data_IF_608578616885
#
_entry.id   IF_608578616885
#
_cell.length_a   1.000
_cell.length_b   1.000
_cell.length_c   1.000
_cell.angle_alpha   90.00
_cell.angle_beta   90.00
_cell.angle_gamma   90.00
#
_symmetry.space_group_name_H-M   'P 1'
#
loop_
_entity.id
_entity.type
_entity.pdbx_description
1 polymer ?
#
# COMPACT_ATOMS: atom_id res chain seq x y z
N UNK A 1 -12.48 -38.76 37.29
CA UNK A 1 -13.31 -37.95 35.98
C UNK A 1 -12.08 -37.11 35.58
N UNK A 2 -11.51 -37.93 34.42
CA UNK A 2 -10.64 -37.15 33.47
C UNK A 2 -11.06 -35.97 32.45
N UNK A 3 -11.60 -35.21 32.57
CA UNK A 3 -11.53 -33.95 31.30
C UNK A 3 -10.74 -34.37 30.03
N UNK A 4 -11.00 -34.90 28.65
CA UNK A 4 -10.45 -35.02 27.33
C UNK A 4 -10.52 -33.42 27.33
N UNK A 5 -9.51 -32.80 26.96
CA UNK A 5 -9.14 -31.74 26.18
C UNK A 5 -9.23 -31.65 24.99
N UNK A 6 -10.04 -32.08 23.83
CA UNK A 6 -10.05 -32.09 22.29
C UNK A 6 -9.36 -31.07 22.21
N UNK A 7 -7.78 -30.68 21.76
CA UNK A 7 -7.37 -29.92 21.37
C UNK A 7 -7.44 -30.29 19.52
N UNK A 8 -8.59 -29.54 19.16
CA UNK A 8 -8.70 -29.34 17.39
C UNK A 8 -6.96 -28.38 17.13
N UNK A 9 -6.62 -29.77 16.62
CA UNK A 9 -5.62 -29.99 15.49
C UNK A 9 -5.82 -28.66 14.27
N UNK A 10 -5.96 -27.56 14.42
CA UNK A 10 -6.04 -26.96 13.18
C UNK A 10 -4.37 -26.65 12.42
N UNK A 11 -4.54 -27.57 11.80
CA UNK A 11 -2.90 -28.01 11.10
C UNK A 11 -2.84 -26.68 10.17
N UNK A 12 -1.96 -26.19 10.15
CA UNK A 12 -1.98 -24.88 8.96
C UNK A 12 -1.25 -25.77 7.64
N UNK A 13 -2.48 -25.24 6.70
CA UNK A 13 -2.18 -26.22 5.30
C UNK A 13 -1.04 -25.43 4.24
N UNK A 14 -0.08 -26.14 4.30
CA UNK A 14 1.22 -26.01 3.09
C UNK A 14 0.89 -26.29 1.45
N UNK A 15 0.66 -24.84 1.12
CA UNK A 15 0.42 -25.29 -0.49
C UNK A 15 1.32 -25.41 -0.78
N UNK A 16 1.66 -26.27 -2.15
CA UNK A 16 2.93 -25.74 -3.18
C UNK A 16 2.41 -25.73 -4.54
N UNK A 17 3.31 -25.26 -5.04
CA UNK A 17 3.23 -24.45 -6.20
C UNK A 17 1.56 -23.92 -6.70
N UNK A 18 1.84 -22.60 -5.74
CA UNK A 18 -0.14 -22.67 -5.38
C UNK A 18 0.01 -20.83 -6.35
N UNK A 19 -1.23 -20.91 -7.02
CA UNK A 19 -1.46 -19.89 -8.02
C UNK A 19 -1.59 -18.78 -7.20
N UNK A 20 -0.71 -17.18 -7.39
CA UNK A 20 -0.64 -15.94 -6.86
C UNK A 20 -1.64 -15.20 -7.04
N UNK A 21 -2.62 -15.20 -8.42
CA UNK A 21 -2.97 -14.45 -8.92
C UNK A 21 -4.40 -13.97 -8.22
N UNK A 22 -5.21 -14.79 -7.17
CA UNK A 22 -5.89 -14.49 -6.80
C UNK A 22 -5.65 -13.35 -5.49
N UNK A 23 -4.67 -13.26 -5.19
CA UNK A 23 -4.18 -12.80 -4.09
C UNK A 23 -3.19 -11.66 -3.98
N UNK A 24 -3.50 -11.49 -5.47
CA UNK A 24 -3.14 -9.67 -5.98
C UNK A 24 -4.18 -8.98 -7.00
N UNK A 25 -3.80 -7.45 -6.65
CA UNK A 25 -4.72 -7.03 -7.43
C UNK A 25 -4.51 -6.69 -8.80
N UNK A 26 -3.01 -7.00 -9.16
CA UNK A 26 -2.82 -6.80 -10.44
C UNK A 26 -3.52 -8.12 -11.79
N UNK A 27 -3.77 -9.21 -10.65
CA UNK A 27 -4.16 -10.18 -11.54
C UNK A 27 -3.69 -10.95 -12.22
N UNK A 28 -2.43 -11.43 -12.61
CA UNK A 28 -1.47 -11.53 -13.48
C UNK A 28 -0.50 -13.03 -13.22
N UNK A 29 -0.92 -13.55 -13.84
CA UNK A 29 -0.37 -15.30 -12.92
C UNK A 29 1.52 -15.47 -13.11
N UNK A 30 1.12 -15.53 -11.89
CA UNK A 30 2.27 -16.01 -10.79
C UNK A 30 2.34 -17.61 -9.73
N UNK A 31 3.18 -18.22 -9.79
CA UNK A 31 3.29 -19.38 -9.06
C UNK A 31 4.39 -19.16 -7.55
N UNK A 32 4.07 -19.09 -6.68
CA UNK A 32 4.95 -19.83 -5.36
C UNK A 32 5.33 -20.91 -5.09
N UNK A 33 6.64 -21.03 -4.80
CA UNK A 33 6.37 -23.02 -4.73
C UNK A 33 5.69 -23.43 -3.27
N UNK A 34 5.68 -22.90 -2.42
CA UNK A 34 5.07 -22.73 -0.63
C UNK A 34 4.00 -21.76 -0.86
N UNK A 35 2.77 -21.95 -0.44
CA UNK A 35 2.05 -20.84 0.21
C UNK A 35 1.41 -21.28 1.25
N UNK A 36 1.25 -20.08 2.28
CA UNK A 36 0.26 -20.10 3.52
C UNK A 36 -0.42 -19.31 4.31
N UNK A 37 -1.55 -19.34 4.65
CA UNK A 37 -1.99 -18.22 5.11
C UNK A 37 -1.98 -18.47 6.84
N UNK A 38 -2.31 -17.45 6.99
CA UNK A 38 -1.99 -17.80 8.97
C UNK A 38 -2.59 -16.42 9.52
N UNK A 39 -3.53 -17.29 10.63
CA UNK A 39 -4.95 -16.49 11.34
C UNK A 39 -4.36 -15.90 12.61
N UNK A 40 -3.51 -16.91 13.02
CA UNK A 40 -2.87 -16.40 14.43
C UNK A 40 -1.50 -16.11 15.00
N UNK A 41 -1.40 -15.51 15.86
CA UNK A 41 0.25 -15.18 15.96
C UNK A 41 0.70 -16.84 16.11
N UNK A 42 0.13 -17.42 17.10
CA UNK A 42 1.07 -19.10 17.00
C UNK A 42 1.33 -19.80 14.99
N UNK A 43 0.25 -19.10 14.66
CA UNK A 43 0.50 -19.69 13.17
C UNK A 43 1.73 -18.94 12.71
N UNK A 44 1.75 -17.91 12.83
CA UNK A 44 2.71 -17.10 12.02
C UNK A 44 4.34 -17.73 12.44
N UNK A 45 4.50 -18.00 13.70
CA UNK A 45 5.84 -18.10 14.81
C UNK A 45 5.57 -19.58 13.45
N UNK A 46 5.05 -19.91 13.69
CA UNK A 46 5.16 -21.62 12.80
C UNK A 46 5.83 -21.65 11.35
N UNK A 47 4.80 -20.84 10.80
CA UNK A 47 4.94 -20.70 9.22
C UNK A 47 6.25 -20.08 8.81
N UNK A 48 6.56 -18.77 9.92
CA UNK A 48 8.59 -18.60 9.70
C UNK A 48 9.42 -19.52 10.00
N UNK A 49 9.09 -20.74 10.68
CA UNK A 49 10.07 -21.66 10.91
C UNK A 49 9.83 -23.09 9.65
N UNK A 50 9.22 -22.68 8.35
CA UNK A 50 9.28 -23.46 7.55
C UNK A 50 10.17 -23.34 6.72
N UNK A 51 11.29 -24.01 6.30
CA UNK A 51 11.91 -24.15 5.69
C UNK A 51 11.73 -23.74 3.80
N UNK A 52 12.40 -22.55 3.78
CA UNK A 52 12.56 -22.24 2.97
C UNK A 52 13.66 -21.18 2.21
N UNK A 53 14.49 -21.14 0.79
CA UNK A 53 15.17 -20.22 0.29
C UNK A 53 15.08 -18.48 0.82
N UNK A 54 13.73 -18.66 0.46
CA UNK A 54 12.85 -16.87 1.04
C UNK A 54 11.71 -16.91 1.28
N UNK A 55 11.15 -15.97 2.00
CA UNK A 55 9.60 -15.72 2.70
C UNK A 55 9.55 -14.61 2.05
N UNK A 56 8.14 -14.36 1.63
CA UNK A 56 7.63 -13.25 1.10
C UNK A 56 6.10 -13.18 1.95
N UNK A 57 6.18 -11.95 3.37
CA UNK A 57 5.10 -11.34 3.73
C UNK A 57 3.83 -11.00 2.90
N UNK A 58 3.13 -11.29 2.53
CA UNK A 58 1.60 -10.86 1.85
C UNK A 58 0.76 -10.20 2.45
N UNK A 59 0.41 -9.25 2.54
CA UNK A 59 -1.31 -8.66 3.18
C UNK A 59 -1.98 -8.42 2.25
N UNK A 60 -2.63 -7.45 1.26
CA UNK A 60 -3.75 -7.54 0.84
C UNK A 60 -3.50 -7.45 -0.67
N UNK A 61 -2.45 -7.88 -1.00
CA UNK A 61 -1.22 -7.63 -2.48
C UNK A 61 -1.87 -6.98 -3.21
N UNK A 62 -2.38 -5.45 -3.09
CA UNK A 62 -2.69 -4.39 -3.77
C UNK A 62 -1.59 -3.63 -3.95
N UNK A 63 0.03 -3.74 -3.88
CA UNK A 63 0.84 -2.64 -4.27
C UNK A 63 1.90 -3.56 -4.60
N UNK A 64 2.10 -4.64 -5.42
CA UNK A 64 2.95 -5.52 -5.62
C UNK A 64 2.86 -6.14 -7.29
N UNK A 65 3.61 -6.20 -7.72
CA UNK A 65 3.82 -7.02 -9.26
C UNK A 65 4.68 -8.57 -8.74
N UNK A 66 4.22 -9.80 -9.24
CA UNK A 66 5.10 -10.32 -9.57
C UNK A 66 5.23 -10.33 -11.04
N UNK A 67 6.91 -10.56 -10.74
CA UNK A 67 7.84 -10.27 -12.41
C UNK A 67 8.05 -12.02 -12.77
N UNK A 68 8.22 -12.72 -12.18
CA UNK A 68 8.28 -14.22 -12.01
C UNK A 68 7.74 -15.01 -11.13
N UNK A 69 7.56 -16.57 -11.20
CA UNK A 69 7.54 -17.61 -10.59
C UNK A 69 8.05 -17.24 -8.85
N UNK A 70 7.77 -17.46 -7.51
CA UNK A 70 8.58 -16.95 -6.73
C UNK A 70 8.80 -18.13 -5.94
N UNK A 71 10.54 -18.34 -5.82
CA UNK A 71 11.03 -19.43 -5.34
C UNK A 71 11.13 -19.83 -3.68
N UNK A 72 10.02 -19.61 -3.25
CA UNK A 72 10.26 -19.54 -1.69
C UNK A 72 8.46 -19.16 -1.00
N UNK A 73 8.64 -19.54 0.50
CA UNK A 73 7.12 -19.46 0.75
C UNK A 73 6.67 -17.99 1.07
N UNK A 74 5.30 -17.98 0.68
CA UNK A 74 4.63 -17.03 0.55
C UNK A 74 3.81 -17.09 2.20
N UNK A 75 4.14 -16.32 3.26
CA UNK A 75 2.78 -15.94 3.90
C UNK A 75 1.99 -15.08 3.83
N UNK A 76 1.01 -15.39 4.51
CA UNK A 76 -0.87 -14.37 4.26
C UNK A 76 -0.86 -13.85 5.02
N UNK A 77 -0.84 -12.64 5.78
CA UNK A 77 -1.00 -12.71 7.10
C UNK A 77 -2.75 -12.41 6.86
N UNK A 78 -4.05 -12.85 7.41
CA UNK A 78 -5.05 -12.58 8.27
C UNK A 78 -5.45 -12.59 9.73
N UNK A 79 -4.36 -12.09 10.22
CA UNK A 79 -4.49 -12.26 11.61
C UNK A 79 -5.30 -10.65 11.85
N UNK A 80 -6.55 -11.33 12.48
CA UNK A 80 -7.99 -10.42 12.49
C UNK A 80 -8.46 -9.93 13.58
N UNK A 81 -8.86 -8.65 14.25
CA UNK A 81 -9.47 -8.44 15.28
C UNK A 81 -9.14 -6.77 15.85
N UNK A 82 -10.13 -6.39 16.15
CA UNK A 82 -10.13 -4.73 16.44
C UNK A 82 -10.58 -4.85 17.85
N UNK A 83 -9.84 -4.11 18.70
CA UNK A 83 -9.81 -3.84 20.09
C UNK A 83 -9.82 -2.91 20.57
N UNK A 84 -11.15 -2.01 21.29
CA UNK A 84 -10.58 -0.41 21.83
C UNK A 84 -9.83 -0.74 23.28
N UNK A 85 -9.08 0.07 22.91
CA UNK A 85 -8.28 -0.08 24.40
C UNK A 85 -8.77 0.72 25.76
N UNK A 86 -8.74 2.22 24.77
CA UNK A 86 -9.02 3.41 25.52
C UNK A 86 -10.12 4.13 25.14
N UNK A 87 -11.12 4.75 25.86
CA UNK A 87 -12.34 5.85 25.27
C UNK A 87 -12.31 6.88 26.08
N UNK A 88 -11.30 7.99 26.39
CA UNK A 88 -11.39 9.06 26.78
C UNK A 88 -12.55 10.37 26.24
N UNK A 89 -12.40 11.23 27.39
CA UNK A 89 -13.07 12.74 26.94
C UNK A 89 -12.13 13.20 25.65
N UNK A 90 -10.99 12.57 25.13
CA UNK A 90 -10.00 13.84 24.76
C UNK A 90 -9.39 12.72 23.14
N UNK A 91 -9.68 11.27 23.72
CA UNK A 91 -8.99 10.24 22.48
C UNK A 91 -10.12 9.00 22.20
N UNK A 92 -9.80 8.25 21.39
CA UNK A 92 -9.78 6.75 21.30
C UNK A 92 -8.60 6.18 20.86
N UNK A 93 -8.41 4.94 21.60
CA UNK A 93 -6.83 4.08 21.23
C UNK A 93 -7.63 2.71 21.00
N UNK A 94 -7.12 2.20 19.50
CA UNK A 94 -7.67 0.95 18.67
C UNK A 94 -6.29 0.15 19.20
N UNK A 95 -6.91 -0.90 18.86
CA UNK A 95 -5.53 -1.91 18.78
C UNK A 95 -5.87 -2.85 17.62
N UNK A 96 -5.34 -2.79 16.31
CA UNK A 96 -5.69 -3.55 15.25
C UNK A 96 -5.48 -4.43 14.70
N UNK A 97 -5.74 -5.57 14.45
CA UNK A 97 -4.69 -7.24 13.89
C UNK A 97 -4.35 -6.38 12.11
N UNK A 98 -3.05 -6.79 11.80
CA UNK A 98 -2.54 -6.38 10.66
C UNK A 98 -3.64 -7.27 9.37
N UNK A 99 -4.18 -8.61 9.64
CA UNK A 99 -4.74 -9.30 8.38
C UNK A 99 -6.59 -7.92 7.98
N UNK A 100 -6.53 -7.28 9.20
CA UNK A 100 -7.71 -6.51 9.22
C UNK A 100 -7.74 -5.40 8.11
N UNK A 101 -9.35 -5.84 6.90
CA UNK A 101 -8.89 -4.73 5.40
C UNK A 101 -9.64 -3.49 6.23
N UNK A 102 -8.49 -3.01 5.39
CA UNK A 102 -8.09 -1.24 5.66
C UNK A 102 -9.53 -0.31 5.82
N UNK A 103 -10.04 -0.51 4.47
CA UNK A 103 -11.05 0.00 4.46
C UNK A 103 -12.23 -0.37 5.27
N UNK A 104 -12.84 -1.75 5.29
CA UNK A 104 -13.57 -1.94 6.07
C UNK A 104 -12.87 -1.55 7.65
N UNK A 105 -12.36 -1.50 8.16
CA UNK A 105 -11.47 -0.83 9.64
C UNK A 105 -12.15 0.69 9.42
N UNK A 106 -11.54 1.20 8.12
CA UNK A 106 -12.44 2.90 8.55
C UNK A 106 -13.84 3.12 8.22
N UNK A 107 -14.68 1.96 7.66
CA UNK A 107 -15.98 2.51 7.81
C UNK A 107 -16.35 1.45 9.32
N UNK A 108 -16.01 0.79 10.05
CA UNK A 108 -16.24 0.36 10.80
C UNK A 108 -15.61 1.10 12.11
N UNK A 109 -14.66 2.11 12.07
CA UNK A 109 -14.62 3.23 12.87
C UNK A 109 -15.47 4.56 12.89
N UNK A 110 -16.09 4.29 11.91
CA UNK A 110 -17.07 5.43 11.37
C UNK A 110 -18.68 5.17 12.16
N UNK A 111 -19.20 3.92 11.80
CA UNK A 111 -19.97 3.34 13.04
C UNK A 111 -19.98 3.44 14.19
N UNK A 112 -18.56 3.08 14.68
CA UNK A 112 -18.65 3.55 16.14
C UNK A 112 -18.85 4.80 16.73
N UNK A 113 -18.84 5.87 15.89
CA UNK A 113 -18.61 7.50 16.16
C UNK A 113 -17.10 8.03 16.02
N UNK A 114 -16.22 7.13 15.82
CA UNK A 114 -15.05 7.41 15.51
C UNK A 114 -13.86 7.51 14.23
N UNK A 115 -14.45 9.49 13.94
CA UNK A 115 -14.25 10.41 13.40
C UNK A 115 -12.32 10.13 13.25
N UNK A 116 -11.87 10.48 12.10
CA UNK A 116 -10.81 10.38 12.05
C UNK A 116 -9.65 9.98 10.57
N UNK A 117 -10.46 8.86 10.25
CA UNK A 117 -9.70 7.79 9.02
C UNK A 117 -9.99 8.55 7.94
N UNK A 118 -11.53 9.17 7.61
CA UNK A 118 -12.27 9.27 6.66
C UNK A 118 -11.34 9.62 5.39
N UNK A 119 -10.52 10.45 5.50
CA UNK A 119 -9.26 10.82 4.67
C UNK A 119 -9.16 9.43 3.35
N UNK A 120 -8.56 8.74 4.48
CA UNK A 120 -8.24 7.39 4.09
C UNK A 120 -8.95 6.66 3.38
N UNK A 121 -10.22 6.62 3.23
CA UNK A 121 -10.87 5.69 2.61
C UNK A 121 -10.81 4.81 1.69
N UNK A 122 -11.13 4.06 1.13
CA UNK A 122 -11.26 3.01 -0.06
C UNK A 122 -9.34 2.99 -0.66
N UNK A 123 -8.29 2.97 0.70
CA UNK A 123 -7.26 2.50 0.65
C UNK A 123 -7.03 1.30 -0.13
N UNK A 124 -6.79 0.52 -0.75
CA UNK A 124 -6.49 -1.17 -0.94
C UNK A 124 -6.04 -1.57 0.02
N UNK A 125 -5.63 -2.86 0.33
CA UNK A 125 -4.39 -3.47 1.60
C UNK A 125 -5.47 -3.98 2.31
N UNK A 126 -4.76 -4.21 3.64
CA UNK A 126 -4.69 -4.61 4.78
C UNK A 126 -4.14 -3.81 6.14
N UNK A 127 -4.52 -3.34 7.26
CA UNK A 127 -3.98 -2.67 8.47
C UNK A 127 -2.47 -2.88 8.59
N UNK A 128 -1.65 -4.10 8.56
CA UNK A 128 -0.38 -4.05 8.74
C UNK A 128 0.33 -3.94 7.44
N UNK A 129 -0.42 -3.35 6.50
CA UNK A 129 0.21 -2.93 5.61
C UNK A 129 0.62 -1.64 5.15
N UNK A 130 -0.50 -0.71 5.97
CA UNK A 130 -0.01 0.64 6.08
C UNK A 130 0.67 1.57 6.58
N UNK A 131 1.43 0.65 7.63
CA UNK A 131 2.99 1.68 8.16
C UNK A 131 3.86 1.39 7.07
N UNK A 132 3.86 0.21 6.60
CA UNK A 132 5.00 -0.06 5.51
C UNK A 132 5.08 1.14 4.54
N UNK A 133 4.72 1.86 3.81
CA UNK A 133 4.72 3.16 3.06
C UNK A 133 4.15 4.48 3.64
N UNK A 134 3.33 4.14 5.55
CA UNK A 134 3.00 5.52 5.67
C UNK A 134 1.90 6.10 4.81
N UNK A 135 0.67 4.63 4.37
CA UNK A 135 0.11 4.99 3.33
C UNK A 135 -0.70 6.49 3.77
N UNK A 136 -1.20 7.47 3.16
CA UNK A 136 -1.95 8.82 2.73
C UNK A 136 -2.52 8.55 1.59
N UNK A 137 -3.68 9.86 1.66
CA UNK A 137 -4.26 10.33 1.07
C UNK A 137 -5.12 11.56 1.86
N UNK A 138 -5.63 12.50 0.38
CA UNK A 138 -6.40 13.71 0.74
C UNK A 138 -5.53 14.42 1.92
N UNK A 139 -4.69 15.04 2.68
CA UNK A 139 -3.95 15.53 2.69
C UNK A 139 -3.51 15.24 4.45
N UNK A 140 -4.03 13.72 4.44
CA UNK A 140 -3.51 12.89 5.88
C UNK A 140 -2.61 11.77 5.27
N UNK A 141 -1.92 11.33 6.39
CA UNK A 141 -0.97 10.30 6.39
C UNK A 141 -1.21 8.96 7.77
N UNK A 142 -1.13 7.79 7.85
CA UNK A 142 -0.81 7.37 8.94
C UNK A 142 -0.31 7.55 10.27
N UNK A 143 0.79 7.91 9.74
CA UNK A 143 1.33 8.92 11.07
C UNK A 143 0.57 9.44 11.86
N UNK A 144 -0.26 10.35 11.14
CA UNK A 144 -0.82 11.08 11.70
C UNK A 144 -1.71 10.82 13.29
N UNK A 145 -2.09 9.44 12.61
CA UNK A 145 -2.74 8.59 13.68
C UNK A 145 -2.13 7.22 14.61
N UNK A 146 -0.79 7.09 13.67
CA UNK A 146 -0.44 6.09 14.82
C UNK A 146 0.15 5.90 15.95
N UNK A 147 -0.48 5.19 16.57
CA UNK A 147 0.03 4.96 18.36
C UNK A 147 1.41 4.06 18.55
N UNK A 148 1.39 3.21 17.62
CA UNK A 148 2.56 2.56 17.70
C UNK A 148 2.24 0.82 16.68
N UNK A 149 3.41 0.44 16.70
CA UNK A 149 3.47 -0.48 15.70
C UNK A 149 4.02 -1.55 15.87
N UNK A 150 3.06 -3.14 16.40
CA UNK A 150 3.39 -4.49 17.09
C UNK A 150 3.79 -5.39 16.02
N UNK A 151 5.39 -5.20 15.95
CA UNK A 151 6.27 -6.37 15.12
C UNK A 151 6.69 -7.39 15.39
N UNK A 152 6.69 -8.55 14.95
CA UNK A 152 6.97 -9.98 15.31
C UNK A 152 8.61 -9.73 14.43
N UNK A 153 9.16 -9.82 15.27
CA UNK A 153 11.06 -10.10 14.86
C UNK A 153 11.46 -11.95 14.45
N UNK A 154 11.86 -11.86 13.00
CA UNK A 154 11.48 -12.94 12.45
C UNK A 154 12.87 -13.94 13.21
N UNK A 155 13.90 -13.65 13.43
CA UNK A 155 14.90 -14.12 14.55
C UNK A 155 14.58 -14.20 15.42
N UNK A 156 14.08 -13.85 16.56
CA UNK A 156 14.04 -13.91 18.05
C UNK A 156 12.38 -14.81 18.35
N UNK A 157 11.51 -14.23 17.29
CA UNK A 157 10.03 -14.76 17.26
C UNK A 157 9.75 -13.80 18.48
N UNK A 158 9.80 -12.94 18.76
CA UNK A 158 9.66 -11.97 19.83
C UNK A 158 8.65 -10.84 19.44
N UNK A 159 7.38 -10.43 19.59
CA UNK A 159 6.58 -9.13 19.65
C UNK A 159 7.21 -8.06 20.26
N UNK A 160 7.40 -6.92 19.62
CA UNK A 160 8.41 -5.64 19.96
C UNK A 160 7.02 -4.51 19.91
N UNK A 161 7.07 -3.60 20.47
CA UNK A 161 6.08 -2.36 20.32
C UNK A 161 6.59 -1.40 19.47
N UNK A 162 6.76 -0.37 18.62
CA UNK A 162 7.64 0.50 18.32
C UNK A 162 6.40 2.02 18.26
N UNK A 163 7.05 2.94 19.17
CA UNK A 163 6.33 4.05 18.90
C UNK A 163 6.57 5.00 17.46
N UNK A 164 5.60 5.73 17.26
CA UNK A 164 6.07 6.24 15.88
C UNK A 164 6.87 7.16 15.38
N UNK A 165 7.58 7.27 16.22
CA UNK A 165 9.00 8.23 16.27
C UNK A 165 10.06 7.07 15.77
N UNK A 166 10.13 5.59 16.31
CA UNK A 166 11.11 5.08 15.97
C UNK A 166 10.44 4.23 14.13
N UNK A 167 9.29 4.29 14.06
CA UNK A 167 9.10 3.56 12.55
C UNK A 167 9.11 4.67 11.70
N UNK A 168 10.30 6.34 11.56
CA UNK A 168 10.76 6.77 11.03
C UNK A 168 9.44 7.00 9.70
N UNK A 169 9.05 7.30 9.66
CA UNK A 169 8.15 7.27 8.67
C UNK A 169 8.04 8.68 7.71
N UNK A 170 8.25 8.75 6.49
CA UNK A 170 8.09 9.11 5.37
C UNK A 170 7.31 8.97 4.71
N UNK A 171 7.47 10.24 3.34
CA UNK A 171 6.63 10.31 2.12
C UNK A 171 7.12 8.95 1.78
N UNK A 172 5.56 7.94 1.31
CA UNK A 172 5.73 7.06 0.71
C UNK A 172 7.25 5.92 1.45
N UNK A 173 7.26 6.15 2.82
CA UNK A 173 8.23 5.44 3.27
C UNK A 173 8.33 5.12 5.17
N UNK A 174 9.26 4.23 5.57
CA UNK A 174 9.23 3.77 6.94
C UNK A 174 10.46 2.82 7.45
N UNK A 175 11.07 2.89 8.89
CA UNK A 175 11.94 2.12 8.94
C UNK A 175 11.55 0.63 8.47
N UNK A 176 9.92 -0.15 7.99
CA UNK A 176 9.78 -1.23 7.64
C UNK A 176 9.77 -1.79 6.04
N UNK A 177 10.38 -0.39 5.11
CA UNK A 177 11.20 -0.76 3.86
C UNK A 177 13.02 -0.48 4.21
N UNK A 178 13.20 0.03 5.03
CA UNK A 178 14.52 0.08 5.24
C UNK A 178 15.43 -0.82 6.29
N UNK A 179 15.53 -0.71 7.52
CA UNK A 179 16.54 -1.16 8.94
C UNK A 179 15.49 -2.91 8.84
N UNK A 180 14.57 -2.83 8.51
CA UNK A 180 13.70 -3.74 9.00
C UNK A 180 12.99 -4.36 8.10
N UNK A 181 13.17 -4.37 7.17
CA UNK A 181 13.02 -5.12 5.99
C UNK A 181 13.80 -6.42 6.11
N UNK A 182 12.81 -7.44 5.74
CA UNK A 182 12.63 -8.84 5.77
C UNK A 182 12.87 -9.14 6.99
N UNK A 183 13.17 -8.61 8.39
CA UNK A 183 13.78 -9.16 9.17
C UNK A 183 12.18 -8.67 10.65
N UNK A 184 11.15 -8.50 9.95
CA UNK A 184 10.33 -7.96 10.98
C UNK A 184 8.93 -8.26 9.90
N UNK A 185 7.85 -8.78 10.67
CA UNK A 185 6.44 -9.19 10.32
C UNK A 185 5.74 -7.79 11.51
N UNK A 186 4.85 -7.44 10.45
CA UNK A 186 3.78 -6.33 11.46
C UNK A 186 2.91 -7.31 11.79
N UNK A 187 2.25 -6.98 12.83
CA UNK A 187 0.83 -7.81 13.76
C UNK A 187 -0.06 -6.97 13.91
N UNK A 188 0.46 -6.38 14.61
CA UNK A 188 -1.32 -5.48 14.82
C UNK A 188 -0.57 -3.44 14.61
N UNK A 189 -1.66 -2.84 14.93
CA UNK A 189 -1.12 -1.20 14.62
C UNK A 189 -2.21 -0.57 15.63
N UNK A 190 -1.78 0.11 16.63
CA UNK A 190 -2.43 1.25 17.43
C UNK A 190 -2.87 2.03 16.48
N UNK A 191 -3.81 2.80 16.97
CA UNK A 191 -4.44 3.83 16.23
C UNK A 191 -4.84 4.44 17.22
N UNK A 192 -5.09 6.05 17.33
CA UNK A 192 -5.40 7.42 18.12
C UNK A 192 -6.62 7.81 17.57
N UNK A 193 -7.31 8.24 17.66
CA UNK A 193 -8.39 9.36 17.29
C UNK A 193 -8.54 10.22 17.58
N UNK A 194 -8.46 11.62 17.90
CA UNK A 194 -8.61 12.73 18.49
C UNK A 194 -9.92 13.14 18.82
N UNK A 195 -10.13 13.33 20.18
CA UNK A 195 -11.76 14.20 20.48
C UNK A 195 -11.59 15.66 20.79
N UNK A 196 -12.22 16.86 20.32
CA UNK A 196 -13.16 16.78 19.31
C UNK A 196 -12.38 16.09 18.45
N UNK A 197 -12.88 15.33 17.34
CA UNK A 197 -12.55 15.38 15.83
C UNK A 197 -12.67 16.84 15.34
N UNK A 198 -11.28 17.17 14.04
CA UNK A 198 -11.18 18.09 12.89
C UNK A 198 -11.42 17.49 11.89
N UNK A 199 -12.27 18.14 10.98
CA UNK A 199 -12.59 17.76 10.03
C UNK A 199 -11.11 17.99 8.56
N UNK A 200 -10.57 17.35 8.28
CA UNK A 200 -9.38 17.46 6.96
C UNK A 200 -9.46 17.47 5.81
N UNK A 201 -10.18 18.66 5.37
CA UNK A 201 -10.85 19.39 4.30
C UNK A 201 -9.79 20.47 3.07
N UNK A 202 -8.58 20.53 3.47
CA UNK A 202 -7.81 21.70 2.89
C UNK A 202 -7.10 21.09 1.13
N UNK A 203 -7.43 19.94 0.73
CA UNK A 203 -7.09 18.93 -0.06
C UNK A 203 -7.92 18.85 -1.03
N UNK A 204 -7.81 19.34 -2.29
CA UNK A 204 -8.62 18.81 -3.62
C UNK A 204 -9.83 19.18 -3.19
N UNK A 205 -10.49 17.80 -3.99
CA UNK A 205 -12.10 18.35 -4.03
C UNK A 205 -12.86 18.12 -3.00
N UNK A 206 -11.96 17.71 -1.62
CA UNK A 206 -12.56 18.16 -0.36
C UNK A 206 -13.06 19.66 0.30
N UNK A 207 -11.96 20.63 -0.48
CA UNK A 207 -12.11 21.69 0.24
C UNK A 207 -13.68 22.63 0.21
N UNK A 208 -13.90 21.74 -0.95
CA UNK A 208 -15.90 22.41 -1.41
C UNK A 208 -16.61 22.22 -0.53
N UNK A 209 -16.05 21.12 0.13
CA UNK A 209 -17.86 20.65 1.08
C UNK A 209 -17.92 21.71 2.44
N UNK A 210 -17.11 22.81 2.60
CA UNK A 210 -17.34 23.57 3.30
C UNK A 210 -17.00 23.23 5.39
N UNK A 211 -16.38 23.75 6.19
CA UNK A 211 -15.80 23.43 7.56
C UNK A 211 -17.18 22.62 8.15
N UNK A 212 -18.30 22.58 8.10
CA UNK A 212 -19.11 21.99 8.66
C UNK A 212 -19.19 20.64 8.15
N UNK A 213 -18.48 20.17 6.98
CA UNK A 213 -19.18 19.13 6.67
C UNK A 213 -18.39 17.85 8.13
N UNK A 214 -19.40 16.60 7.78
CA UNK A 214 -19.49 15.67 9.24
C UNK A 214 -18.27 14.31 8.51
N UNK A 215 -17.79 13.98 9.45
CA UNK A 215 -17.10 12.77 9.04
C UNK A 215 -17.59 11.78 7.93
N UNK A 216 -18.80 11.47 7.89
CA UNK A 216 -19.61 10.62 7.06
C UNK A 216 -19.68 11.40 5.71
N UNK A 217 -19.83 12.86 5.39
CA UNK A 217 -19.68 13.45 4.28
C UNK A 217 -18.57 13.26 3.38
N UNK A 218 -17.46 13.48 4.48
CA UNK A 218 -16.47 13.66 3.79
C UNK A 218 -15.64 12.06 3.33
N UNK A 219 -16.11 11.37 4.23
CA UNK A 219 -15.54 9.89 3.80
C UNK A 219 -16.54 9.42 2.38
N UNK A 220 -17.84 9.99 2.36
CA UNK A 220 -18.47 9.68 0.79
C UNK A 220 -18.07 10.36 -0.19
N UNK A 221 -16.86 11.37 0.05
CA UNK A 221 -16.29 12.53 -1.23
C UNK A 221 -15.10 12.19 -1.50
N UNK A 222 -14.98 11.39 -0.18
CA UNK A 222 -13.32 10.86 -0.92
C UNK A 222 -13.79 9.36 -1.64
N UNK A 223 -14.97 8.24 -1.33
CA UNK A 223 -15.01 7.33 -1.82
C UNK A 223 -15.48 7.80 -3.29
N UNK A 224 -16.17 8.45 -3.57
CA UNK A 224 -17.12 8.96 -4.65
C UNK A 224 -15.56 9.44 -5.89
N UNK A 225 -14.84 10.16 -5.30
CA UNK A 225 -13.62 10.58 -5.59
C UNK A 225 -12.54 9.53 -5.73
N UNK A 226 -12.06 8.92 -5.30
CA UNK A 226 -11.73 7.39 -6.32
C UNK A 226 -12.34 6.62 -6.94
N UNK A 227 -13.32 6.22 -6.51
CA UNK A 227 -14.21 5.88 -7.51
C UNK A 227 -14.04 6.49 -8.78
N UNK A 228 -14.57 7.34 -8.76
CA UNK A 228 -13.95 8.57 -10.63
C UNK A 228 -12.48 8.43 -10.94
N UNK A 229 -11.58 8.18 -10.18
CA UNK A 229 -10.40 8.51 -10.50
C UNK A 229 -9.18 7.19 -10.83
N UNK A 230 -9.96 6.30 -9.89
CA UNK A 230 -9.15 4.88 -10.09
C UNK A 230 -10.07 3.72 -10.52
N UNK A 231 -9.55 2.82 -11.54
CA UNK A 231 -10.53 1.66 -11.67
C UNK A 231 -10.37 0.89 -10.39
N UNK A 232 -11.56 0.13 -10.32
CA UNK A 232 -11.75 -0.79 -9.69
C UNK A 232 -10.68 -2.03 -10.37
N UNK A 233 -9.84 -2.19 -8.59
CA UNK A 233 -9.10 -3.61 -9.27
C UNK A 233 -9.82 -5.14 -9.55
N UNK A 234 -11.11 -4.81 -8.85
CA UNK A 234 -11.82 -6.43 -9.07
C UNK A 234 -12.64 -6.36 -10.95
N UNK A 235 -12.43 -5.06 -11.41
CA UNK A 235 -13.03 -5.53 -12.80
C UNK A 235 -12.09 -4.86 -14.08
N UNK A 236 -10.50 -4.40 -12.67
CA UNK A 236 -9.82 -4.01 -13.96
C UNK A 236 -8.14 -4.07 -13.25
N UNK A 237 -7.79 -4.58 -13.46
CA UNK A 237 -6.70 -5.37 -12.45
C UNK A 237 -5.44 -3.96 -12.46
N UNK A 238 -5.10 -3.65 -10.92
CA UNK A 238 -4.16 -2.75 -11.07
C UNK A 238 -3.69 -2.43 -9.66
N UNK A 239 -2.78 -1.80 -9.52
CA UNK A 239 -2.24 -1.48 -7.69
C UNK A 239 -2.09 -0.11 -7.13
N UNK A 240 -3.03 0.49 -8.08
CA UNK A 240 -3.40 2.35 -7.54
C UNK A 240 -2.44 2.95 -8.84
N UNK A 241 -1.69 4.25 -7.97
CA UNK A 241 -0.52 4.88 -8.73
C UNK A 241 0.81 3.88 -8.46
N UNK A 242 1.18 3.41 -9.85
CA UNK A 242 2.40 2.99 -10.49
C UNK A 242 3.30 3.83 -9.71
N UNK A 243 3.86 5.01 -9.99
CA UNK A 243 5.18 5.86 -9.97
C UNK A 243 4.75 7.45 -8.44
N UNK A 244 5.69 6.51 -8.01
CA UNK A 244 5.70 8.04 -6.74
C UNK A 244 5.61 9.68 -7.55
N UNK A 245 5.40 10.24 -7.14
CA UNK A 245 5.03 11.97 -7.28
C UNK A 245 6.95 12.07 -7.06
N UNK A 246 7.50 12.51 -8.17
CA UNK A 246 8.99 12.78 -7.71
C UNK A 246 9.09 14.20 -6.84
N UNK A 247 10.46 14.02 -6.07
CA UNK A 247 10.86 15.33 -5.52
C UNK A 247 11.89 16.00 -5.98
N UNK A 248 12.25 17.03 -6.56
CA UNK A 248 13.43 17.70 -7.50
C UNK A 248 13.57 18.57 -6.22
N UNK A 249 14.89 19.57 -7.01
CA UNK A 249 15.26 20.95 -6.36
C UNK A 249 14.52 21.47 -6.73
N UNK A 250 14.64 22.42 -5.80
CA UNK A 250 14.44 24.04 -6.52
C UNK A 250 14.65 24.32 -8.37
N UNK A 251 15.96 24.55 -8.05
CA UNK A 251 16.81 24.84 -9.54
C UNK A 251 16.43 24.02 -10.99
N UNK A 252 15.58 22.74 -10.66
CA UNK A 252 15.08 21.72 -11.45
C UNK A 252 13.73 22.18 -11.55
N UNK A 253 12.85 22.17 -10.96
CA UNK A 253 11.56 22.96 -10.76
C UNK A 253 11.61 24.35 -11.73
N UNK A 254 12.57 24.87 -11.82
CA UNK A 254 12.15 26.45 -12.30
C UNK A 254 12.66 26.56 -13.85
N UNK A 255 13.68 25.52 -14.27
CA UNK A 255 13.74 25.42 -15.49
C UNK A 255 13.01 24.67 -16.19
N UNK A 256 12.19 23.46 -15.68
CA UNK A 256 11.15 23.09 -16.04
C UNK A 256 9.76 24.08 -16.58
N UNK A 257 9.11 24.62 -15.11
CA UNK A 257 7.96 25.40 -15.07
C UNK A 257 8.42 26.77 -16.14
N UNK A 258 9.52 27.27 -16.18
CA UNK A 258 9.59 28.07 -17.48
C UNK A 258 8.80 27.68 -18.64
N UNK A 259 9.19 26.52 -18.92
CA UNK A 259 8.33 26.06 -20.25
C UNK A 259 6.54 24.89 -20.13
N UNK A 260 6.42 25.52 -18.83
CA UNK A 260 5.03 24.49 -18.04
C UNK A 260 4.65 24.90 -17.31
N UNK A 261 4.26 26.53 -17.05
CA UNK A 261 3.86 27.20 -15.89
C UNK A 261 2.31 26.77 -15.36
N UNK A 262 1.77 25.83 -15.60
CA UNK A 262 0.55 25.19 -15.11
C UNK A 262 0.81 23.65 -14.89
N UNK A 263 2.08 23.85 -14.71
CA UNK A 263 2.57 22.48 -13.60
C UNK A 263 2.25 22.24 -12.30
N UNK A 264 1.11 21.27 -12.09
CA UNK A 264 0.77 21.07 -10.61
C UNK A 264 2.06 20.88 -9.93
N UNK A 265 2.17 21.65 -8.97
CA UNK A 265 3.23 20.91 -7.76
C UNK A 265 3.41 21.72 -6.14
N UNK A 266 4.41 20.55 -5.29
CA UNK A 266 3.77 21.12 -4.04
C UNK A 266 5.09 20.91 -2.89
N UNK A 267 4.91 21.76 -2.22
CA UNK A 267 6.43 21.91 -1.29
C UNK A 267 6.32 20.97 -0.90
N UNK A 268 7.50 20.22 -0.36
CA UNK A 268 8.60 19.40 -0.05
C UNK A 268 9.85 19.82 0.41
N UNK A 269 9.80 19.81 1.98
CA UNK A 269 11.08 20.54 2.82
C UNK A 269 12.31 21.10 1.88
N UNK A 270 11.64 21.56 1.60
CA UNK A 270 12.89 22.77 0.83
C UNK A 270 13.09 22.65 -0.61
N UNK A 271 12.70 21.02 -0.79
CA UNK A 271 12.10 20.98 -2.64
C UNK A 271 10.90 21.13 -2.60
N UNK A 272 10.29 20.25 -4.17
CA UNK A 272 9.46 20.63 -4.77
C UNK A 272 9.33 19.25 -4.79
N UNK A 273 7.61 19.02 -4.88
CA UNK A 273 6.70 17.57 -5.39
C UNK A 273 6.06 18.00 -6.78
N UNK A 274 6.51 17.17 -7.73
CA UNK A 274 5.47 17.20 -9.29
C UNK A 274 4.53 16.31 -9.00
N UNK A 275 3.30 16.27 -9.74
CA UNK A 275 2.76 15.31 -9.82
C UNK A 275 2.97 14.36 -11.18
N UNK A 276 3.35 13.25 -10.90
CA UNK A 276 3.72 12.03 -11.36
C UNK A 276 2.85 11.93 -12.91
N UNK A 277 1.33 11.89 -12.37
CA UNK A 277 0.33 11.49 -13.70
C UNK A 277 0.11 13.01 -14.39
N UNK A 278 0.42 13.97 -14.18
CA UNK A 278 0.60 14.95 -15.00
C UNK A 278 1.61 14.84 -15.86
N UNK A 279 2.91 14.51 -15.54
CA UNK A 279 4.15 14.12 -16.39
C UNK A 279 4.04 13.50 -17.35
N UNK A 280 3.30 12.46 -16.92
CA UNK A 280 2.88 11.12 -17.87
C UNK A 280 1.70 11.52 -18.54
N UNK A 281 1.06 12.57 -18.65
CA UNK A 281 -0.06 12.57 -19.46
C UNK A 281 0.52 14.16 -20.47
N UNK A 282 1.59 14.79 -19.53
CA UNK A 282 2.00 15.47 -20.93
C UNK A 282 2.70 14.84 -21.78
N UNK A 283 2.96 13.58 -21.99
CA UNK A 283 4.20 12.90 -22.74
C UNK A 283 2.78 12.08 -23.38
N UNK A 284 1.73 12.17 -23.06
CA UNK A 284 0.19 11.88 -24.34
C UNK A 284 0.42 9.81 -24.07
N UNK A 285 0.66 9.47 -22.79
CA UNK A 285 0.67 8.33 -22.72
C UNK A 285 -0.60 7.64 -22.14
N UNK A 286 -1.55 8.38 -21.90
CA UNK A 286 -2.95 8.17 -21.82
C UNK A 286 -3.64 7.13 -22.76
N UNK A 287 -4.11 6.05 -22.07
CA UNK A 287 -4.48 4.74 -23.09
C UNK A 287 -3.22 3.89 -24.07
N UNK A 288 -2.17 4.52 -23.85
CA UNK A 288 -1.02 3.88 -24.73
C UNK A 288 -0.63 2.16 -24.19
N UNK A 289 -1.01 1.21 -24.89
CA UNK A 289 -0.73 -0.54 -24.64
C UNK A 289 0.64 -0.80 -24.80
N UNK A 290 1.19 -1.48 -24.32
CA UNK A 290 1.95 -2.59 -24.55
C UNK A 290 1.89 -3.69 -24.33
N UNK A 291 1.38 -4.72 -24.97
CA UNK A 291 0.83 -6.30 -24.88
C UNK A 291 -0.81 -5.93 -24.42
N UNK A 292 -1.01 -6.47 -22.94
CA UNK A 292 -2.06 -6.56 -22.23
C UNK A 292 -1.82 -5.75 -21.65
N UNK A 293 -1.32 -4.66 -21.11
CA UNK A 293 -1.03 -3.52 -19.84
C UNK A 293 -1.24 -2.44 -20.45
N UNK A 294 -2.01 -1.32 -20.50
CA UNK A 294 -2.16 -0.18 -20.84
C UNK A 294 -1.90 0.74 -19.50
N UNK A 295 -1.77 1.90 -20.01
CA UNK A 295 -2.03 3.47 -19.42
C UNK A 295 -3.22 3.69 -19.39
N UNK A 296 -4.13 4.02 -17.80
CA UNK A 296 -5.29 4.14 -17.83
C UNK A 296 -5.20 5.29 -18.53
N UNK A 297 -7.16 5.19 -19.14
CA UNK A 297 -7.29 6.61 -20.09
C UNK A 297 -7.97 7.87 -19.00
N UNK A 298 -7.89 7.52 -17.89
CA UNK A 298 -8.52 8.63 -17.14
C UNK A 298 -7.18 8.94 -16.34
N UNK A 299 -6.72 8.35 -15.80
CA UNK A 299 -5.80 8.54 -15.17
C UNK A 299 -4.49 7.77 -15.39
N UNK A 300 -3.27 8.65 -15.91
CA UNK A 300 -1.72 8.46 -16.78
C UNK A 300 -1.34 8.23 -15.48
N UNK A 301 -1.64 7.67 -13.68
CA UNK A 301 -0.62 7.19 -12.78
C UNK A 301 -1.16 6.29 -13.06
N UNK A 302 -2.04 5.61 -13.38
CA UNK A 302 -2.15 3.93 -13.13
C UNK A 302 -2.26 3.13 -14.23
N UNK A 303 -1.18 1.81 -14.15
CA UNK A 303 -1.08 1.11 -15.42
C UNK A 303 -2.56 0.01 -14.67
N UNK A 304 -2.72 -0.44 -15.99
CA UNK A 304 -3.76 -1.66 -16.12
C UNK A 304 -3.38 -2.84 -16.38
N UNK A 305 -3.98 -3.71 -15.85
CA UNK A 305 -4.39 -5.01 -16.89
C UNK A 305 -5.54 -5.47 -17.39
N UNK A 306 -5.35 -5.13 -18.93
CA UNK A 306 -6.82 -5.18 -19.69
C UNK A 306 -7.17 -6.61 -19.88
N UNK A 307 -7.15 -7.57 -18.72
CA UNK A 307 -7.32 -8.95 -18.86
C UNK A 307 -6.20 -10.04 -18.91
N UNK A 308 -5.18 -9.58 -20.25
CA UNK A 308 -4.14 -10.60 -21.09
C UNK A 308 -2.66 -9.81 -20.34
N UNK A 309 -2.40 -8.95 -19.80
CA UNK A 309 -1.12 -8.36 -19.33
C UNK A 309 -0.43 -9.94 -18.80
N UNK A 310 0.61 -9.80 -18.75
CA UNK A 310 2.07 -10.18 -18.40
C UNK A 310 2.55 -9.63 -17.66
N UNK A 311 3.08 -10.00 -16.55
CA UNK A 311 4.43 -9.34 -15.69
C UNK A 311 5.34 -8.45 -16.58
N UNK A 312 5.75 -9.33 -17.45
CA UNK A 312 6.81 -8.46 -18.96
C UNK A 312 6.18 -7.24 -19.40
N UNK A 313 4.40 -7.70 -19.69
CA UNK A 313 3.97 -6.34 -20.04
C UNK A 313 4.26 -5.08 -19.38
N UNK A 314 3.53 -5.43 -18.25
CA UNK A 314 3.11 -4.24 -17.11
C UNK A 314 4.67 -3.19 -17.28
N UNK A 315 6.15 -3.95 -16.75
CA UNK A 315 7.54 -3.86 -16.62
C UNK A 315 7.89 -3.15 -18.27
N UNK A 316 7.73 -3.39 -19.43
CA UNK A 316 7.69 -2.64 -20.27
C UNK A 316 7.18 -1.65 -20.55
N UNK A 317 5.77 -1.87 -20.23
CA UNK A 317 5.27 -0.30 -19.90
C UNK A 317 5.45 0.80 -19.17
N UNK A 318 6.10 0.39 -17.35
CA UNK A 318 6.64 0.89 -17.04
C UNK A 318 7.91 2.09 -17.52
N UNK A 319 8.74 0.87 -17.73
CA UNK A 319 10.14 1.43 -18.78
C UNK A 319 9.76 2.32 -19.81
N UNK A 320 9.11 2.49 -21.03
CA UNK A 320 8.49 3.26 -21.44
C UNK A 320 8.03 4.65 -20.81
N UNK A 321 7.14 4.19 -20.06
CA UNK A 321 6.91 5.61 -19.62
C UNK A 321 7.92 6.67 -18.57
N UNK A 322 8.63 5.44 -17.73
CA UNK A 322 9.63 6.43 -17.08
C UNK A 322 10.78 7.04 -18.36
N UNK A 323 10.86 6.17 -19.55
CA UNK A 323 11.93 6.91 -20.32
C UNK A 323 11.57 7.99 -21.02
N UNK A 324 10.46 8.03 -21.33
CA UNK A 324 9.73 8.68 -22.18
C UNK A 324 9.62 10.53 -21.59
N UNK A 325 9.42 10.27 -20.16
CA UNK A 325 9.00 11.12 -18.97
C UNK A 325 10.29 11.78 -18.69
N UNK A 326 11.37 10.98 -18.48
CA UNK A 326 12.99 11.42 -18.38
C UNK A 326 13.37 11.98 -19.49
N UNK A 327 13.02 11.47 -20.79
CA UNK A 327 13.53 12.43 -22.32
C UNK A 327 12.75 13.91 -22.06
N UNK A 328 12.22 14.37 -21.81
CA UNK A 328 10.90 15.39 -22.03
C UNK A 328 11.39 16.23 -21.09
N UNK A 329 11.39 15.44 -19.57
CA UNK A 329 11.45 16.30 -18.29
C UNK A 329 12.66 16.98 -17.54
N UNK A 330 13.79 15.67 -17.98
CA UNK A 330 14.47 15.07 -17.08
C UNK A 330 14.47 14.85 -15.57
N UNK A 331 13.17 13.79 -15.61
CA UNK A 331 12.78 13.98 -14.42
C UNK A 331 12.79 12.46 -14.27
N UNK A 332 13.54 11.82 -13.24
CA UNK A 332 13.18 10.16 -13.20
C UNK A 332 12.32 9.83 -12.19
N UNK A 333 11.32 8.89 -12.79
CA UNK A 333 10.24 8.23 -11.90
C UNK A 333 10.41 7.07 -11.05
N UNK A 334 10.17 7.11 -9.95
CA UNK A 334 10.20 5.62 -9.11
C UNK A 334 9.14 5.37 -9.32
N UNK A 335 9.47 4.21 -9.13
CA UNK A 335 8.01 3.07 -8.91
C UNK A 335 7.93 2.95 -7.44
N UNK A 336 6.55 3.29 -7.56
CA UNK A 336 5.77 2.69 -5.54
C UNK A 336 5.73 1.38 -5.63
N UNK A 337 5.16 0.97 -6.91
CA UNK A 337 4.64 -0.96 -6.97
C UNK A 337 6.02 -1.51 -6.32
N UNK A 338 5.78 -2.70 -5.91
CA UNK A 338 7.04 -3.73 -5.29
C UNK A 338 6.97 -4.70 -6.38
N UNK A 339 7.99 -5.09 -6.91
CA UNK A 339 8.45 -5.85 -8.03
C UNK A 339 9.09 -7.41 -7.44
N UNK A 340 8.15 -8.36 -7.34
CA UNK A 340 9.34 -9.50 -6.79
C UNK A 340 9.06 -10.56 -8.42
N UNK A 341 10.48 -10.85 -7.89
CA UNK A 341 11.01 -11.98 -9.05
C UNK A 341 10.88 -13.14 -8.29
N UNK A 342 12.08 -13.85 -8.89
CA UNK A 342 12.06 -15.37 -8.35
C UNK A 342 12.41 -15.50 -7.11
N UNK A 343 13.95 -15.11 -6.72
CA UNK A 343 14.39 -14.83 -5.80
C UNK A 343 14.14 -14.07 -4.63
N UNK A 344 13.00 -12.97 -4.60
CA UNK A 344 12.71 -12.04 -3.97
C UNK A 344 12.45 -10.69 -4.18
N UNK A 345 12.35 -9.14 -3.53
CA UNK A 345 12.27 -7.97 -4.31
C UNK A 345 13.33 -7.70 -4.97
N UNK A 346 12.75 -7.11 -6.26
CA UNK A 346 13.98 -6.44 -7.30
C UNK A 346 13.59 -5.23 -7.45
N UNK A 347 13.97 -4.56 -8.85
CA UNK A 347 13.25 -3.11 -9.04
C UNK A 347 13.17 -3.48 -11.17
N UNK A 348 12.90 -1.94 -11.35
CA UNK A 348 12.06 -2.40 -12.81
C UNK A 348 13.57 -1.88 -13.80
N UNK A 349 14.67 -2.01 -12.93
CA UNK A 349 15.93 -1.84 -13.86
C UNK A 349 16.50 -3.31 -13.88
N UNK A 350 16.73 -3.95 -12.81
CA UNK A 350 17.07 -5.41 -13.06
C UNK A 350 15.72 -6.40 -13.82
N UNK A 351 14.97 -5.86 -13.59
CA UNK A 351 13.57 -6.86 -13.83
C UNK A 351 14.22 -6.66 -15.73
N UNK A 352 14.40 -5.37 -16.17
CA UNK A 352 14.44 -4.86 -17.57
C UNK A 352 16.14 -5.58 -18.08
N UNK A 353 16.74 -6.21 -17.09
CA UNK A 353 18.32 -6.83 -17.53
C UNK A 353 18.04 -8.60 -17.85
N UNK A 354 17.08 -9.03 -17.37
CA UNK A 354 17.07 -10.60 -17.33
C UNK A 354 15.94 -11.02 -18.84
#
# INVERSE_FOLDING_TARGET
MGSCFTSANYFMQILKNHNLKPYTSFGVDAYAAQFVTVTTLTELKLALAIPAPQRLILGGGSNLLFCDDFNGLVIRICLTGITVNESADDVVSLHVAAGENWHGFVQWTLAQGYAGLENLALIPGVVGAAPVQNIGAYGVELKDFCDYVDVLDIESLKVRRYAPAECQFDYRDSIFKGALKDKAVITAVGIKLPKPWVAKINYGPLASLGAEASALTIFKQVCLTRQQKLPDPNKLGNAGSFFKNPIISKAQFDIIADKNPSMPHYPAGGKIKLAAGWLIDQCNLKGYQQGGAQVHTEQALVIVNTGTATAHDIVMLAKHIQTTVSARFAVELQHEVRFIGRDGETNLAEVCRG
#
